data_IF_304459104279
#
_entry.id   IF_304459104279
#
_cell.length_a   1.000
_cell.length_b   1.000
_cell.length_c   1.000
_cell.angle_alpha   90.00
_cell.angle_beta   90.00
_cell.angle_gamma   90.00
#
_symmetry.space_group_name_H-M   'P 1'
#
loop_
_entity.id
_entity.type
_entity.pdbx_description
1 polymer ?
#
# COMPACT_ATOMS: atom_id res chain seq x y z
N UNK A 1 -4.19 -1.83 -1.91
CA UNK A 1 -4.53 -2.54 -0.53
C UNK A 1 -4.95 -4.52 -1.30
N UNK A 2 -4.09 -4.75 -2.31
CA UNK A 2 -3.59 -6.19 -2.21
C UNK A 2 -3.01 -6.71 -1.34
N UNK A 3 -1.90 -6.18 -0.70
CA UNK A 3 -0.97 -6.08 0.17
C UNK A 3 -1.74 -6.32 1.67
N UNK A 4 -2.71 -5.70 2.12
CA UNK A 4 -3.32 -5.50 3.22
C UNK A 4 -4.18 -6.85 3.22
N UNK A 5 -4.92 -6.67 2.03
CA UNK A 5 -5.71 -8.24 1.95
C UNK A 5 -4.84 -9.78 2.27
N UNK A 6 -3.49 -9.39 1.81
CA UNK A 6 -2.60 -10.48 2.11
C UNK A 6 -1.91 -11.01 3.37
N UNK A 7 -2.41 -9.36 4.24
CA UNK A 7 -1.60 -9.78 5.63
C UNK A 7 -0.15 -8.63 5.72
N UNK A 8 -0.13 -8.68 5.03
CA UNK A 8 1.48 -8.21 4.34
C UNK A 8 1.49 -6.88 4.83
N UNK A 9 0.81 -5.89 5.72
CA UNK A 9 1.23 -4.85 6.44
C UNK A 9 2.38 -5.05 7.83
N UNK A 10 3.38 -4.89 7.14
CA UNK A 10 3.84 -5.35 8.36
C UNK A 10 4.81 -4.34 9.16
N UNK A 11 4.94 -3.03 8.91
CA UNK A 11 5.69 -2.10 9.94
C UNK A 11 5.11 -1.01 9.38
N UNK A 12 4.74 -0.12 10.51
CA UNK A 12 4.67 1.49 10.10
C UNK A 12 6.10 1.85 9.72
N UNK A 13 6.28 2.83 8.70
CA UNK A 13 7.09 3.44 8.70
C UNK A 13 7.38 4.44 9.05
N UNK A 14 8.22 5.40 9.81
CA UNK A 14 8.42 6.94 10.26
C UNK A 14 7.75 7.03 11.20
N UNK A 15 8.36 7.94 12.18
CA UNK A 15 7.80 8.62 13.59
C UNK A 15 6.81 8.99 13.60
N UNK A 16 5.98 9.31 14.74
CA UNK A 16 5.20 10.12 15.35
C UNK A 16 4.31 11.38 14.78
N UNK A 17 5.08 12.07 14.72
CA UNK A 17 6.08 13.35 14.17
C UNK A 17 5.35 13.73 13.12
N UNK A 18 5.76 12.44 12.22
CA UNK A 18 5.45 12.46 10.51
C UNK A 18 4.34 13.25 10.13
N UNK A 19 4.07 14.51 9.34
CA UNK A 19 2.93 15.15 9.11
C UNK A 19 2.72 14.71 7.86
N UNK A 20 1.66 14.20 7.33
CA UNK A 20 1.22 13.87 5.91
C UNK A 20 -0.46 14.71 5.55
N UNK A 21 -0.48 15.55 4.62
CA UNK A 21 -1.64 15.76 4.20
C UNK A 21 -2.67 14.94 3.06
N UNK A 22 -3.84 14.51 3.44
CA UNK A 22 -3.96 14.10 2.50
C UNK A 22 -5.52 14.79 1.97
N UNK A 23 -5.85 14.71 0.33
CA UNK A 23 -6.54 14.97 -0.12
C UNK A 23 -7.79 13.93 -1.01
N UNK A 24 -9.06 14.48 -0.68
CA UNK A 24 -9.94 13.48 -1.55
C UNK A 24 -10.46 14.22 -2.61
N UNK A 25 -10.11 13.19 -3.30
CA UNK A 25 -10.65 13.33 -5.08
C UNK A 25 -11.43 14.45 -5.84
N UNK A 26 -12.56 14.76 -4.87
CA UNK A 26 -13.28 15.57 -5.50
C UNK A 26 -12.79 17.19 -5.60
N UNK A 27 -12.02 17.05 -4.21
CA UNK A 27 -11.31 18.28 -4.06
C UNK A 27 -9.96 18.96 -4.67
N UNK A 28 -9.37 17.74 -4.97
CA UNK A 28 -8.27 17.49 -6.37
C UNK A 28 -8.73 17.99 -7.62
N UNK A 29 -10.33 17.34 -8.01
CA UNK A 29 -10.70 17.68 -9.76
C UNK A 29 -11.10 18.83 -9.34
N UNK A 30 -11.84 19.99 -8.26
CA UNK A 30 -12.06 21.08 -8.02
C UNK A 30 -11.13 21.78 -8.08
N UNK A 31 -9.95 21.84 -7.33
CA UNK A 31 -8.15 22.58 -7.39
C UNK A 31 -8.44 22.44 -9.26
N UNK A 32 -8.37 21.48 -10.05
CA UNK A 32 -7.96 21.51 -11.26
C UNK A 32 -8.47 21.97 -11.92
N UNK A 33 -10.25 21.92 -11.42
CA UNK A 33 -11.31 22.92 -12.59
C UNK A 33 -10.92 24.19 -12.28
N UNK A 34 -10.57 24.76 -10.74
CA UNK A 34 -10.44 26.26 -10.62
C UNK A 34 -9.33 26.28 -10.96
N UNK A 35 -8.07 26.02 -11.09
CA UNK A 35 -6.45 26.03 -11.71
C UNK A 35 -6.95 26.17 -13.08
N UNK A 36 -7.59 25.40 -14.26
CA UNK A 36 -8.26 25.66 -15.40
C UNK A 36 -9.07 26.85 -16.00
N UNK A 37 -9.66 27.66 -14.88
CA UNK A 37 -10.55 28.69 -15.12
C UNK A 37 -9.22 29.57 -14.67
N UNK A 38 -8.52 29.46 -13.74
CA UNK A 38 -8.05 30.81 -13.66
C UNK A 38 -6.45 31.20 -14.49
N UNK A 39 -6.36 29.66 -15.31
CA UNK A 39 -5.63 30.06 -16.40
C UNK A 39 -6.70 30.63 -18.05
N UNK A 40 -7.81 30.53 -18.54
CA UNK A 40 -8.64 30.64 -18.99
C UNK A 40 -9.01 32.23 -19.28
N UNK A 41 -8.81 32.96 -17.73
CA UNK A 41 -9.22 34.12 -17.67
C UNK A 41 -10.12 34.55 -17.16
N UNK A 42 -11.21 33.21 -17.36
CA UNK A 42 -12.57 33.08 -17.06
C UNK A 42 -13.12 33.36 -15.43
N UNK A 43 -12.12 33.67 -14.58
CA UNK A 43 -12.12 34.57 -12.95
C UNK A 43 -12.18 36.02 -13.07
N UNK A 44 -13.30 36.82 -12.97
CA UNK A 44 -13.85 38.32 -13.25
C UNK A 44 -12.70 39.17 -12.34
N UNK A 45 -11.65 38.65 -12.00
CA UNK A 45 -10.83 39.51 -10.85
C UNK A 45 -9.71 40.17 -11.74
N UNK A 46 -9.38 40.62 -13.28
CA UNK A 46 -8.26 41.25 -13.55
C UNK A 46 -8.15 41.23 -15.04
N UNK A 47 -8.37 42.01 -16.08
CA UNK A 47 -8.03 42.24 -17.44
C UNK A 47 -6.49 42.40 -17.87
N UNK A 48 -5.93 41.02 -17.44
CA UNK A 48 -4.21 41.02 -17.13
C UNK A 48 -3.88 39.37 -17.75
N UNK A 49 -2.75 39.00 -17.21
CA UNK A 49 -1.94 37.60 -17.59
C UNK A 49 -2.94 37.10 -16.66
N UNK A 50 -3.59 35.67 -17.02
CA UNK A 50 -3.68 34.58 -16.40
C UNK A 50 -3.41 34.43 -14.69
N UNK A 51 -4.53 34.45 -13.34
CA UNK A 51 -3.50 34.38 -12.23
C UNK A 51 -3.41 32.57 -11.85
N UNK A 52 -3.21 32.21 -12.87
CA UNK A 52 -2.86 30.92 -12.47
C UNK A 52 -1.71 30.12 -13.65
N UNK A 53 -1.11 31.15 -14.45
CA UNK A 53 -0.11 31.18 -15.04
C UNK A 53 1.04 30.74 -14.83
N UNK A 54 2.15 29.41 -14.83
CA UNK A 54 3.12 28.95 -14.24
C UNK A 54 2.99 29.37 -12.82
N UNK A 55 2.26 29.18 -12.02
CA UNK A 55 1.94 29.17 -10.71
C UNK A 55 1.74 27.93 -9.88
N UNK A 56 2.35 27.19 -9.13
CA UNK A 56 2.28 26.49 -8.06
C UNK A 56 1.26 26.74 -7.13
N UNK A 57 0.24 25.83 -7.21
CA UNK A 57 -0.49 25.31 -5.74
C UNK A 57 -0.72 24.32 -5.09
N UNK A 58 -1.14 24.41 -3.71
CA UNK A 58 -1.29 23.22 -2.79
C UNK A 58 -2.48 23.56 -2.11
N UNK A 59 -3.20 22.34 -2.29
CA UNK A 59 -4.21 22.22 -1.79
C UNK A 59 -4.61 21.27 -0.40
N UNK A 60 -5.43 21.21 -0.12
CA UNK A 60 -6.00 20.63 1.24
C UNK A 60 -7.83 20.48 1.81
N UNK A 61 -8.14 19.20 2.34
CA UNK A 61 -9.29 19.29 2.50
C UNK A 61 -9.77 20.23 3.91
N UNK A 62 -9.19 20.86 4.02
CA UNK A 62 -9.26 22.04 5.55
C UNK A 62 -9.98 23.15 5.01
N UNK A 63 -11.33 23.11 6.07
CA UNK A 63 -12.12 24.07 5.72
C UNK A 63 -11.50 25.46 6.80
N UNK A 64 -12.17 26.64 6.47
CA UNK A 64 -11.23 27.56 7.43
C UNK A 64 -11.73 27.92 9.22
N UNK A 65 -12.75 26.81 9.14
CA UNK A 65 -13.16 27.10 10.53
C UNK A 65 -12.65 25.84 11.46
N UNK A 66 -11.97 25.21 10.43
CA UNK A 66 -11.25 23.67 11.19
C UNK A 66 -9.81 23.93 11.38
N UNK A 67 -9.28 25.23 10.73
CA UNK A 67 -7.93 25.22 10.29
C UNK A 67 -7.04 24.99 11.44
N UNK A 68 -7.73 25.57 12.90
CA UNK A 68 -6.87 25.41 13.82
C UNK A 68 -6.73 23.79 14.74
N UNK A 69 -7.79 23.45 14.64
CA UNK A 69 -8.26 22.45 14.98
C UNK A 69 -7.62 21.11 14.24
N UNK A 70 -7.33 21.54 13.07
CA UNK A 70 -6.76 20.66 12.09
C UNK A 70 -5.45 20.35 12.01
N UNK A 71 -5.04 21.81 12.54
CA UNK A 71 -3.28 21.69 12.30
C UNK A 71 -2.67 21.17 13.60
N UNK A 72 -3.61 20.81 14.63
CA UNK A 72 -3.15 20.19 15.88
C UNK A 72 -3.44 18.81 15.23
N UNK A 73 -4.33 18.09 14.68
CA UNK A 73 -4.79 16.99 14.46
C UNK A 73 -4.06 16.26 12.94
N UNK A 74 -3.30 16.85 12.37
CA UNK A 74 -2.86 16.52 11.16
C UNK A 74 -1.56 15.33 11.50
N UNK A 75 -2.15 14.02 11.44
CA UNK A 75 -1.48 13.14 11.83
C UNK A 75 -1.35 12.42 11.07
N UNK A 76 0.29 11.52 11.64
CA UNK A 76 0.83 10.42 11.03
C UNK A 76 0.25 9.61 9.65
N UNK A 77 0.82 9.58 8.40
CA UNK A 77 0.06 8.88 7.39
C UNK A 77 -1.27 7.26 7.99
N UNK A 78 -0.49 6.95 8.76
CA UNK A 78 -0.86 5.70 9.99
C UNK A 78 -2.34 5.94 10.55
N UNK A 79 -2.61 7.06 11.27
CA UNK A 79 -2.97 7.67 12.22
C UNK A 79 -4.83 7.57 11.12
N UNK A 80 -4.39 8.53 9.75
CA UNK A 80 -5.53 8.59 8.94
C UNK A 80 -5.81 7.13 8.38
N UNK A 81 -4.95 6.76 8.48
CA UNK A 81 -5.61 5.34 7.23
C UNK A 81 -6.09 3.74 8.84
N UNK A 82 -5.67 4.42 9.71
CA UNK A 82 -6.13 3.56 11.23
C UNK A 82 -7.82 2.95 11.09
N UNK A 83 -8.95 4.29 10.56
CA UNK A 83 -10.20 3.87 10.80
C UNK A 83 -10.81 3.18 9.29
N UNK A 84 -9.88 3.07 8.57
CA UNK A 84 -10.21 2.79 7.08
C UNK A 84 -9.84 0.80 7.60
N UNK A 85 -8.55 1.02 7.94
CA UNK A 85 -8.26 -0.47 8.60
C UNK A 85 -9.18 -1.08 9.31
N UNK A 86 -9.50 -0.45 10.36
CA UNK A 86 -10.40 -1.37 10.96
C UNK A 86 -11.83 -1.41 10.57
N UNK A 87 -12.09 -0.34 9.67
CA UNK A 87 -13.78 -0.69 9.19
C UNK A 87 -13.63 -1.77 8.30
N UNK A 88 -12.70 -2.66 7.87
CA UNK A 88 -12.35 -3.29 6.91
C UNK A 88 -11.38 -5.11 7.69
N UNK A 89 -11.38 -5.34 9.08
CA UNK A 89 -11.36 -6.01 9.69
C UNK A 89 -10.19 -6.31 8.79
N UNK A 90 -9.26 -5.81 8.81
CA UNK A 90 -7.64 -5.70 8.76
C UNK A 90 -6.82 -5.79 9.64
N UNK A 91 -5.87 -6.50 10.10
CA UNK A 91 -4.76 -6.18 11.13
C UNK A 91 -3.88 -5.01 11.07
N UNK A 92 -4.22 -4.65 12.15
CA UNK A 92 -3.14 -3.36 12.38
C UNK A 92 -1.70 -3.11 12.54
N UNK A 93 -0.61 -3.01 11.20
CA UNK A 93 0.47 -3.39 12.33
C UNK A 93 0.76 -3.01 13.25
N UNK A 94 1.76 -3.84 14.34
CA UNK A 94 2.03 -3.50 15.50
C UNK A 94 3.62 -2.96 15.82
N UNK A 95 4.31 -3.59 14.85
CA UNK A 95 5.81 -3.30 14.79
C UNK A 95 5.72 -1.54 13.90
N UNK A 96 6.81 -1.11 14.35
CA UNK A 96 7.41 0.47 13.97
C UNK A 96 8.86 0.42 13.25
N UNK A 97 9.20 0.97 12.14
CA UNK A 97 10.54 1.11 11.73
C UNK A 97 10.90 2.20 11.61
N UNK A 98 11.71 2.46 12.40
CA UNK A 98 12.48 3.91 12.22
C UNK A 98 13.08 3.69 10.67
N UNK A 99 12.98 5.27 10.42
CA UNK A 99 13.54 5.85 8.55
C UNK A 99 14.82 4.86 8.27
N UNK A 100 15.51 5.48 9.57
CA UNK A 100 16.80 4.90 9.08
C UNK A 100 16.76 3.00 8.72
N UNK A 101 16.31 2.86 9.42
CA UNK A 101 16.69 1.21 9.53
C UNK A 101 15.47 1.11 8.18
N UNK A 102 14.42 1.41 7.30
CA UNK A 102 13.44 1.58 6.47
C UNK A 102 14.42 1.39 5.51
N UNK A 103 15.05 2.89 5.48
CA UNK A 103 16.19 2.96 4.49
C UNK A 103 16.74 2.50 3.93
N UNK A 104 17.55 1.62 4.70
CA UNK A 104 18.24 0.90 4.57
C UNK A 104 17.89 -0.44 4.04
N UNK A 105 16.78 -1.20 4.62
CA UNK A 105 15.92 -2.35 3.63
C UNK A 105 15.94 -2.35 2.62
N UNK A 106 15.10 -0.93 2.28
CA UNK A 106 14.61 -0.34 1.00
C UNK A 106 15.82 -0.28 0.12
N UNK A 107 17.23 -0.17 0.56
CA UNK A 107 18.86 0.02 -0.21
C UNK A 107 19.50 -1.50 -0.29
N UNK A 108 18.77 -2.57 0.47
CA UNK A 108 19.27 -3.88 0.12
C UNK A 108 18.25 -4.17 -0.89
N UNK A 109 16.49 -4.13 -0.71
CA UNK A 109 15.98 -4.33 -2.02
C UNK A 109 15.66 -3.73 -3.16
N UNK A 110 16.55 -2.67 -2.75
CA UNK A 110 16.59 -2.10 -4.47
C UNK A 110 17.47 -2.67 -5.34
N UNK A 111 19.09 -3.24 -4.41
CA UNK A 111 20.15 -3.86 -4.52
C UNK A 111 19.66 -5.25 -5.06
N UNK A 112 18.76 -5.75 -4.53
CA UNK A 112 18.66 -7.12 -5.20
C UNK A 112 17.66 -7.08 -6.28
N UNK A 113 16.75 -6.53 -6.80
CA UNK A 113 16.03 -5.70 -7.84
C UNK A 113 16.54 -5.36 -8.77
N UNK A 114 17.84 -4.62 -8.36
CA UNK A 114 19.08 -4.14 -9.92
C UNK A 114 19.82 -5.30 -10.03
N UNK A 115 19.98 -6.46 -9.30
CA UNK A 115 20.57 -7.60 -9.44
C UNK A 115 19.80 -8.51 -10.37
N UNK A 116 18.43 -8.60 -9.99
CA UNK A 116 18.03 -9.71 -11.05
C UNK A 116 17.02 -8.72 -11.73
N UNK A 117 17.53 -7.76 -12.26
CA UNK A 117 16.81 -6.57 -13.26
C UNK A 117 16.89 -7.41 -14.50
N UNK A 118 18.26 -8.14 -15.43
CA UNK A 118 18.06 -9.44 -16.49
C UNK A 118 17.26 -10.26 -16.61
N UNK A 119 16.65 -10.94 -15.07
CA UNK A 119 15.72 -11.69 -14.90
C UNK A 119 14.30 -10.92 -14.70
N UNK A 120 14.54 -9.70 -14.93
CA UNK A 120 12.95 -8.91 -14.10
C UNK A 120 11.47 -8.94 -15.37
N UNK A 121 11.62 -9.89 -16.40
CA UNK A 121 10.78 -9.88 -17.40
C UNK A 121 10.01 -11.25 -17.02
N UNK A 122 10.02 -11.68 -15.90
CA UNK A 122 9.01 -12.58 -15.71
C UNK A 122 8.13 -12.73 -14.58
N UNK A 123 6.98 -13.20 -14.90
CA UNK A 123 5.66 -12.77 -14.18
C UNK A 123 5.56 -13.23 -12.84
N UNK A 124 6.80 -14.43 -12.71
CA UNK A 124 6.51 -14.56 -10.96
C UNK A 124 7.50 -13.58 -10.09
N UNK A 125 7.82 -12.62 -10.57
CA UNK A 125 8.22 -11.60 -9.78
C UNK A 125 7.81 -10.60 -8.98
N UNK A 126 7.71 -10.50 -7.82
CA UNK A 126 6.59 -9.50 -7.18
C UNK A 126 7.21 -8.12 -7.58
N UNK A 127 6.45 -6.89 -7.21
CA UNK A 127 7.03 -5.91 -7.06
C UNK A 127 7.54 -5.61 -5.84
N UNK A 128 8.77 -5.28 -5.69
CA UNK A 128 9.41 -4.61 -4.04
C UNK A 128 8.45 -4.12 -2.79
N UNK A 129 8.71 -4.92 -1.88
CA UNK A 129 7.57 -4.48 -0.65
C UNK A 129 8.03 -3.10 -0.09
N UNK A 130 9.13 -2.70 0.06
CA UNK A 130 9.35 -1.41 0.34
C UNK A 130 10.95 -1.06 -0.63
N UNK A 131 10.61 0.36 -1.01
CA UNK A 131 11.52 1.01 -2.06
C UNK A 131 11.89 2.06 -1.17
N UNK A 132 12.92 2.47 -1.64
CA UNK A 132 13.79 4.16 -0.65
C UNK A 132 12.70 5.34 -0.99
N UNK A 133 12.28 5.28 -2.25
CA UNK A 133 11.19 6.34 -2.33
C UNK A 133 10.24 6.03 -1.30
N UNK A 134 9.35 4.90 -1.29
CA UNK A 134 8.33 5.16 -0.72
C UNK A 134 8.56 5.14 1.00
N UNK A 135 9.53 4.75 1.63
CA UNK A 135 10.36 5.29 2.78
C UNK A 135 10.20 7.11 2.88
N UNK A 136 11.18 7.39 2.06
CA UNK A 136 10.87 8.97 2.43
C UNK A 136 9.72 9.61 1.75
N UNK A 137 8.69 9.14 1.07
CA UNK A 137 7.25 9.76 1.24
C UNK A 137 6.16 9.41 2.88
N UNK A 138 6.67 8.46 3.29
CA UNK A 138 5.70 8.24 4.54
C UNK A 138 6.92 8.71 5.41
N UNK A 139 8.00 8.79 5.30
CA UNK A 139 8.63 8.96 6.69
C UNK A 139 9.91 10.35 6.90
N UNK A 140 8.93 11.37 5.81
CA UNK A 140 9.18 12.63 5.20
C UNK A 140 7.66 13.50 5.93
N UNK A 141 7.98 14.99 6.47
CA UNK A 141 6.79 15.37 7.11
C UNK A 141 6.50 16.16 5.47
N UNK A 142 5.13 16.04 4.82
CA UNK A 142 4.74 16.88 3.92
C UNK A 142 3.15 17.55 4.18
N UNK A 143 3.53 18.65 4.84
CA UNK A 143 2.01 19.34 4.59
C UNK A 143 2.39 20.74 4.06
N UNK A 144 1.54 21.70 2.97
CA UNK A 144 1.68 23.22 2.40
C UNK A 144 0.81 23.71 3.14
N UNK A 145 1.00 25.03 2.81
CA UNK A 145 -0.42 25.99 3.06
C UNK A 145 -1.38 25.93 1.51
N UNK A 146 -2.33 25.47 1.73
CA UNK A 146 -3.61 26.22 0.64
C UNK A 146 -3.68 27.65 0.32
N UNK A 147 -3.53 28.41 1.39
CA UNK A 147 -3.91 30.06 1.23
C UNK A 147 -3.66 30.74 -0.42
N UNK A 148 -2.57 30.40 -0.94
CA UNK A 148 -2.31 30.92 -2.29
C UNK A 148 -3.44 30.46 -2.94
N UNK A 149 -3.65 29.13 -3.19
CA UNK A 149 -5.20 28.43 -4.29
C UNK A 149 -6.48 29.23 -3.65
N UNK A 150 -6.48 29.20 -2.37
CA UNK A 150 -7.77 30.59 -1.78
C UNK A 150 -7.82 31.98 -2.46
N UNK A 151 -6.74 32.65 -1.99
CA UNK A 151 -6.65 33.52 -2.44
C UNK A 151 -7.14 34.03 -3.62
N UNK A 152 -6.02 32.94 -4.91
CA UNK A 152 -5.71 33.27 -5.92
C UNK A 152 -7.04 32.58 -6.91
N UNK A 153 -7.49 31.45 -6.59
CA UNK A 153 -7.99 30.46 -7.43
C UNK A 153 -9.52 30.39 -7.11
N UNK A 154 -9.42 31.35 -5.59
CA UNK A 154 -11.31 31.05 -4.88
C UNK A 154 -11.46 29.88 -4.47
N UNK A 155 -10.53 28.75 -4.20
CA UNK A 155 -10.32 27.49 -3.58
C UNK A 155 -11.24 27.40 -2.49
N UNK A 156 -12.47 26.60 -2.25
CA UNK A 156 -12.55 25.88 -0.91
C UNK A 156 -13.09 24.55 -0.94
N UNK A 157 -12.17 23.77 -0.42
CA UNK A 157 -12.95 22.44 -0.50
C UNK A 157 -14.27 21.82 -0.07
N UNK A 158 -15.23 20.72 -0.73
CA UNK A 158 -16.34 20.33 -0.86
C UNK A 158 -16.22 19.58 -0.14
N UNK A 159 -15.57 18.47 0.31
CA UNK A 159 -15.38 17.80 1.00
C UNK A 159 -14.63 17.65 2.39
N UNK A 160 -15.22 17.38 3.16
CA UNK A 160 -14.34 16.92 4.26
C UNK A 160 -13.34 15.85 4.74
N UNK A 161 -12.49 15.95 5.55
CA UNK A 161 -11.35 14.51 5.54
C UNK A 161 -12.80 13.60 6.31
N UNK A 162 -13.65 14.34 7.12
CA UNK A 162 -14.24 13.48 7.66
C UNK A 162 -15.46 12.62 6.87
N UNK A 163 -15.60 13.24 5.99
CA UNK A 163 -16.70 13.25 4.75
C UNK A 163 -16.28 12.01 3.91
N UNK A 164 -15.10 12.53 3.19
CA UNK A 164 -13.96 12.02 2.27
C UNK A 164 -13.78 10.50 2.88
N UNK A 165 -13.55 10.49 4.18
CA UNK A 165 -13.05 8.72 4.82
C UNK A 165 -14.53 7.91 5.16
N UNK A 166 -15.74 8.59 5.72
CA UNK A 166 -16.60 7.92 5.44
C UNK A 166 -17.02 7.53 4.02
N UNK A 167 -17.12 8.03 3.03
CA UNK A 167 -17.47 7.91 1.78
C UNK A 167 -16.37 6.70 1.57
N UNK A 168 -14.75 6.65 1.43
CA UNK A 168 -14.27 5.78 1.48
C UNK A 168 -14.34 4.60 2.13
N UNK A 169 -14.44 4.43 3.09
CA UNK A 169 -14.60 3.50 3.69
C UNK A 169 -16.10 2.45 3.37
N UNK A 170 -16.87 3.33 2.78
CA UNK A 170 -18.53 3.04 2.62
C UNK A 170 -18.32 2.10 1.53
N UNK A 171 -17.29 2.89 -0.20
CA UNK A 171 -17.11 2.51 -0.44
C UNK A 171 -16.49 0.57 -1.07
N UNK A 172 -15.10 0.58 0.35
CA UNK A 172 -14.42 -0.31 0.55
C UNK A 172 -15.21 -1.57 0.69
N UNK A 173 -15.78 -1.23 1.60
CA UNK A 173 -16.60 -1.97 2.63
C UNK A 173 -17.98 -2.60 1.33
N UNK A 174 -18.82 -1.94 0.68
CA UNK A 174 -19.74 -2.64 -0.60
C UNK A 174 -18.43 -3.39 -1.48
N UNK A 175 -17.06 -3.13 -2.16
CA UNK A 175 -15.88 -3.68 -2.62
C UNK A 175 -16.07 -5.07 -2.04
N UNK A 176 -15.39 -4.95 -0.64
CA UNK A 176 -15.31 -6.31 0.04
C UNK A 176 -16.57 -7.18 0.00
N UNK A 177 -17.51 -6.70 0.38
CA UNK A 177 -18.34 -7.46 0.09
C UNK A 177 -18.90 -8.44 -1.36
N UNK A 178 -18.74 -7.56 -2.13
CA UNK A 178 -18.13 -8.29 -3.79
C UNK A 178 -17.13 -9.18 -4.46
N UNK A 179 -16.31 -9.26 -3.10
CA UNK A 179 -14.86 -10.07 -3.54
C UNK A 179 -15.08 -11.22 -2.61
N UNK A 180 -15.01 -12.25 -2.76
CA UNK A 180 -14.59 -13.55 -1.88
C UNK A 180 -13.02 -13.37 -1.45
N UNK A 181 -12.84 -13.44 -0.31
CA UNK A 181 -11.73 -13.01 0.23
C UNK A 181 -11.05 -14.58 -0.20
N UNK A 182 -9.96 -14.06 -0.80
CA UNK A 182 -8.60 -15.64 -0.99
C UNK A 182 -8.36 -15.95 0.15
N UNK A 183 -7.94 -17.08 0.41
CA UNK A 183 -6.81 -17.68 1.53
C UNK A 183 -5.20 -16.68 1.53
N UNK A 184 -5.19 -16.35 3.10
CA UNK A 184 -4.07 -15.93 2.93
C UNK A 184 -3.05 -16.11 2.58
N UNK A 185 -1.70 -15.19 2.98
CA UNK A 185 -0.37 -15.97 2.43
C UNK A 185 0.25 -17.29 3.26
N UNK A 186 -0.33 -16.82 4.23
CA UNK A 186 -0.16 -17.79 5.36
C UNK A 186 -0.98 -19.66 5.03
N UNK A 187 -1.85 -19.36 4.90
CA UNK A 187 -2.81 -21.02 4.44
C UNK A 187 -2.24 -21.07 2.70
N UNK A 188 -1.79 -20.50 2.08
CA UNK A 188 -1.07 -20.85 0.67
C UNK A 188 0.52 -21.58 1.18
N UNK A 189 1.28 -20.83 1.81
CA UNK A 189 2.36 -21.40 2.44
C UNK A 189 2.30 -22.70 3.10
N UNK A 190 1.27 -22.85 4.27
CA UNK A 190 0.93 -24.23 4.89
C UNK A 190 0.31 -25.44 3.88
N UNK A 191 -0.19 -24.84 2.55
CA UNK A 191 -1.03 -25.75 1.63
C UNK A 191 0.38 -26.69 0.85
N UNK A 192 1.55 -25.62 0.36
CA UNK A 192 2.41 -26.04 -0.39
C UNK A 192 3.39 -26.59 0.10
N UNK A 193 3.84 -26.68 1.22
CA UNK A 193 4.67 -27.08 2.36
C UNK A 193 3.94 -28.58 3.09
N UNK A 194 2.53 -28.58 3.49
CA UNK A 194 1.84 -29.82 2.95
C UNK A 194 1.89 -31.04 2.54
N UNK A 195 1.21 -29.91 0.58
CA UNK A 195 1.71 -31.21 -0.15
C UNK A 195 3.21 -31.51 -0.59
N UNK A 196 4.11 -30.81 -0.35
CA UNK A 196 5.43 -31.18 -0.76
C UNK A 196 5.95 -32.60 0.37
N UNK A 197 5.04 -31.96 1.82
CA UNK A 197 5.86 -32.82 2.81
C UNK A 197 5.09 -34.19 2.60
N UNK A 198 3.57 -34.58 2.13
CA UNK A 198 3.10 -35.72 1.84
C UNK A 198 3.94 -35.99 0.31
N UNK A 199 4.06 -35.50 -0.16
CA UNK A 199 5.06 -35.78 -1.63
C UNK A 199 6.43 -36.84 -1.44
N UNK A 200 6.75 -36.20 -0.87
CA UNK A 200 8.21 -36.40 -0.09
C UNK A 200 8.30 -38.02 1.04
N UNK A 201 7.24 -37.91 1.86
CA UNK A 201 6.73 -39.09 2.24
C UNK A 201 6.10 -40.18 1.60
N UNK A 202 5.38 -40.04 0.64
CA UNK A 202 5.05 -40.78 -0.30
C UNK A 202 6.15 -41.26 -1.72
N UNK A 203 7.12 -40.39 -1.87
CA UNK A 203 8.30 -41.20 -2.83
C UNK A 203 9.18 -42.06 -1.85
N UNK A 204 9.61 -41.77 -0.11
CA UNK A 204 9.80 -42.84 0.87
C UNK A 204 8.97 -43.85 1.00
N UNK A 205 8.10 -44.24 0.82
CA UNK A 205 7.00 -45.22 0.90
C UNK A 205 7.03 -46.31 -0.60
N UNK A 206 7.23 -45.67 -1.54
CA UNK A 206 7.21 -46.20 -2.89
C UNK A 206 8.90 -46.77 -2.72
N UNK A 207 9.94 -46.04 -2.38
CA UNK A 207 11.28 -46.63 -2.21
C UNK A 207 11.28 -47.71 -1.66
N UNK A 208 10.79 -47.83 -0.07
CA UNK A 208 10.84 -48.64 0.48
C UNK A 208 9.75 -49.88 -0.05
N UNK A 209 8.78 -49.85 -0.35
CA UNK A 209 8.18 -51.16 -1.09
C UNK A 209 9.41 -51.76 -2.31
N UNK A 210 9.49 -51.03 -3.01
CA UNK A 210 10.66 -51.26 -4.01
C UNK A 210 11.44 -52.02 -3.72
N UNK A 211 12.24 -51.92 -2.46
CA UNK A 211 13.47 -52.13 -1.66
C UNK A 211 13.12 -53.35 -1.53
N UNK A 212 11.85 -54.00 -0.64
CA UNK A 212 11.55 -54.59 0.46
C UNK A 212 10.79 -55.64 -0.78
N UNK A 213 10.26 -54.92 -2.00
CA UNK A 213 10.13 -56.51 -2.95
C UNK A 213 11.25 -57.23 -3.95
N UNK A 214 12.28 -56.39 -3.86
CA UNK A 214 13.68 -56.61 -4.80
C UNK A 214 14.31 -58.08 -3.78
N UNK A 215 14.71 -57.15 -2.17
CA UNK A 215 14.76 -58.22 -1.38
C UNK A 215 14.29 -59.64 -1.18
N UNK A 216 12.67 -59.53 -1.39
CA UNK A 216 11.94 -60.54 -1.20
C UNK A 216 12.21 -61.63 -2.69
N UNK A 217 12.18 -60.89 -3.98
CA UNK A 217 12.90 -61.87 -5.00
C UNK A 217 13.86 -62.67 -4.96
N UNK A 218 15.38 -61.54 -4.65
CA UNK A 218 16.49 -62.13 -4.49
C UNK A 218 16.23 -63.11 -3.69
N UNK A 219 15.74 -63.17 -2.10
CA UNK A 219 15.56 -64.29 -1.21
C UNK A 219 14.73 -65.47 -2.14
N UNK A 220 13.71 -65.72 -2.89
CA UNK A 220 13.20 -66.22 -3.34
C UNK A 220 14.14 -67.10 -4.54
N UNK A 221 15.01 -66.25 -5.22
CA UNK A 221 16.05 -67.21 -6.25
C UNK A 221 17.38 -67.85 -5.51
N UNK A 222 17.62 -67.41 -4.32
CA UNK A 222 18.73 -68.37 -3.67
C UNK A 222 18.32 -69.60 -2.80
N UNK A 223 17.11 -69.87 -2.79
CA UNK A 223 16.33 -70.71 -2.46
C UNK A 223 15.97 -72.04 -3.56
N UNK A 224 16.30 -71.88 -4.43
CA UNK A 224 15.70 -72.85 -5.46
C UNK A 224 17.57 -73.22 -6.44
N UNK A 225 17.96 -72.55 -5.87
CA UNK A 225 19.73 -73.20 -5.95
C UNK A 225 20.24 -74.20 -5.66
#
# INVERSE_FOLDING_TARGET
MSFAKLGLLPFIIGDANVKTDWVYVDNLVLALILASMGLLDDIPMTGGHPVAAGQPYFISDVRDKEIDYFFHRISNSFEFLRPLLRSLDYDLPTASLTVTHALILGKIFQAIYTLLYPWLNRWWLPQPFILPAEVYKVGVTHYFSFLKAKQELGYVPMVTPREGMAATISYWQDRKRKMLDGPTIYAWLFCVIGMGTLSVQLTYQIQDQCRSSELSVFSSSVRCG
#
